data_IF_348217639190
#
_entry.id   IF_348217639190
#
_cell.length_a   1.000
_cell.length_b   1.000
_cell.length_c   1.000
_cell.angle_alpha   90.00
_cell.angle_beta   90.00
_cell.angle_gamma   90.00
#
_symmetry.space_group_name_H-M   'P 1'
#
loop_
_entity.id
_entity.type
_entity.pdbx_description
1 polymer ?
#
# COMPACT_ATOMS: atom_id res chain seq x y z
N UNK A 1 -5.48 5.24 -30.56
CA UNK A 1 -6.34 5.07 -29.23
C UNK A 1 -7.00 4.03 -28.41
N UNK A 2 -6.56 4.09 -27.81
CA UNK A 2 -6.60 2.90 -26.52
C UNK A 2 -7.86 3.05 -25.94
N UNK A 3 -8.51 2.21 -25.04
CA UNK A 3 -9.63 2.48 -24.27
C UNK A 3 -9.48 2.81 -23.29
N UNK A 4 -9.93 3.70 -22.37
CA UNK A 4 -9.44 4.05 -21.06
C UNK A 4 -9.91 3.00 -20.45
N UNK A 5 -9.51 2.28 -19.67
CA UNK A 5 -9.88 0.96 -18.39
C UNK A 5 -10.57 2.48 -17.16
N UNK A 6 -11.84 1.83 -17.28
CA UNK A 6 -12.92 2.62 -16.29
C UNK A 6 -11.96 2.43 -14.82
N UNK A 7 -12.69 3.03 -13.61
CA UNK A 7 -12.26 2.75 -12.59
C UNK A 7 -12.99 1.72 -11.83
N UNK A 8 -13.66 0.72 -12.74
CA UNK A 8 -14.60 0.31 -11.82
C UNK A 8 -13.60 -1.46 -12.72
N UNK A 9 -12.80 -0.96 -13.77
CA UNK A 9 -12.57 -2.19 -14.46
C UNK A 9 -11.63 -3.03 -13.32
N UNK A 10 -12.03 -4.52 -13.89
CA UNK A 10 -10.39 -5.47 -13.44
C UNK A 10 -9.78 -5.65 -14.42
N UNK A 11 -8.43 -5.23 -13.82
CA UNK A 11 -7.29 -5.47 -14.83
C UNK A 11 -7.00 -7.07 -14.45
N UNK A 12 -7.31 -7.88 -15.51
CA UNK A 12 -6.46 -9.47 -15.20
C UNK A 12 -5.16 -9.71 -16.38
N UNK A 13 -4.74 -10.33 -15.31
CA UNK A 13 -3.23 -10.31 -15.37
C UNK A 13 -2.50 -11.95 -14.94
N UNK A 14 -1.33 -12.24 -15.70
CA UNK A 14 -0.60 -13.23 -15.12
C UNK A 14 0.24 -13.09 -14.40
N UNK A 15 0.23 -13.35 -13.08
CA UNK A 15 0.74 -12.73 -11.72
C UNK A 15 2.40 -12.53 -12.08
N UNK A 16 3.19 -12.95 -13.06
CA UNK A 16 4.76 -13.21 -13.47
C UNK A 16 5.08 -11.63 -14.29
N UNK A 17 3.63 -11.29 -14.92
CA UNK A 17 3.79 -10.28 -15.92
C UNK A 17 4.27 -9.01 -15.08
N UNK A 18 3.85 -8.76 -13.98
CA UNK A 18 4.16 -7.94 -12.83
C UNK A 18 6.09 -7.66 -12.75
N UNK A 19 6.38 -9.09 -12.70
CA UNK A 19 8.03 -8.73 -12.80
C UNK A 19 8.07 -8.03 -13.90
N UNK A 20 7.98 -9.15 -15.46
CA UNK A 20 8.24 -7.88 -16.52
C UNK A 20 7.84 -6.54 -16.32
N UNK A 21 6.70 -6.12 -16.04
CA UNK A 21 6.76 -4.63 -15.75
C UNK A 21 7.50 -3.87 -14.75
N UNK A 22 8.36 -5.05 -13.95
CA UNK A 22 9.18 -4.30 -13.30
C UNK A 22 10.50 -4.34 -14.19
N UNK A 23 11.03 -5.17 -14.64
CA UNK A 23 12.26 -5.39 -15.85
C UNK A 23 11.75 -4.39 -16.37
N UNK A 24 10.79 -4.37 -17.40
CA UNK A 24 10.80 -3.11 -18.11
C UNK A 24 11.02 -1.63 -17.68
N UNK A 25 10.73 -1.52 -16.67
CA UNK A 25 10.92 -0.69 -15.53
C UNK A 25 12.49 -0.17 -15.76
N UNK A 26 12.99 -1.05 -15.56
CA UNK A 26 14.48 -1.08 -15.49
C UNK A 26 15.44 -1.17 -16.98
N UNK A 27 14.69 -1.11 -18.16
CA UNK A 27 15.10 -1.26 -19.30
C UNK A 27 15.39 -2.25 -20.24
N UNK A 28 14.53 -3.91 -19.57
CA UNK A 28 14.60 -4.67 -20.48
C UNK A 28 13.52 -4.44 -21.97
N UNK A 29 14.15 -4.26 -22.89
CA UNK A 29 13.41 -3.81 -24.65
C UNK A 29 12.17 -5.04 -24.90
N UNK A 30 12.16 -5.83 -24.84
CA UNK A 30 11.33 -7.28 -24.73
C UNK A 30 10.62 -8.01 -24.07
N UNK A 31 10.06 -7.96 -22.89
CA UNK A 31 9.67 -8.48 -22.18
C UNK A 31 8.88 -9.83 -22.71
N UNK A 32 8.93 -10.88 -21.90
CA UNK A 32 8.17 -12.55 -22.20
C UNK A 32 7.00 -11.53 -22.73
N UNK A 33 6.05 -11.44 -21.94
CA UNK A 33 4.82 -10.88 -21.97
C UNK A 33 4.62 -10.09 -22.75
N UNK A 34 5.57 -9.23 -23.70
CA UNK A 34 5.39 -8.16 -24.38
C UNK A 34 5.48 -7.10 -24.04
N UNK A 35 5.81 -5.47 -24.53
CA UNK A 35 6.27 -4.31 -24.06
C UNK A 35 4.73 -3.81 -23.82
N UNK A 36 3.87 -3.91 -24.88
CA UNK A 36 2.13 -3.32 -24.54
C UNK A 36 1.84 -3.99 -23.60
N UNK A 37 1.83 -5.29 -23.08
CA UNK A 37 1.34 -5.61 -21.73
C UNK A 37 2.05 -5.03 -20.53
N UNK A 38 3.35 -5.09 -20.40
CA UNK A 38 4.09 -4.26 -19.41
C UNK A 38 4.22 -2.44 -19.28
N UNK A 39 3.55 -2.11 -20.71
CA UNK A 39 3.02 -0.68 -20.77
C UNK A 39 1.72 -0.48 -19.81
N UNK A 40 0.57 -2.06 -20.45
CA UNK A 40 -0.71 -1.42 -19.90
C UNK A 40 -0.62 -1.48 -18.34
N UNK A 41 0.08 -2.32 -17.47
CA UNK A 41 -0.04 -2.60 -16.65
C UNK A 41 0.97 -1.43 -15.89
N UNK A 42 1.93 -0.71 -15.84
CA UNK A 42 2.50 0.33 -15.89
C UNK A 42 1.57 1.60 -15.51
N UNK A 43 0.75 1.90 -16.67
CA UNK A 43 -0.05 2.85 -16.71
C UNK A 43 -1.33 3.12 -16.01
N UNK A 44 -1.68 1.75 -15.74
CA UNK A 44 -2.84 1.26 -14.62
C UNK A 44 -2.81 1.27 -13.37
N UNK A 45 -1.34 1.14 -13.22
CA UNK A 45 -0.97 1.08 -11.39
C UNK A 45 -0.33 2.28 -11.30
N UNK A 46 0.18 2.98 -12.01
CA UNK A 46 0.75 4.54 -12.07
C UNK A 46 -0.25 5.59 -12.02
N UNK A 47 -1.35 5.56 -12.91
CA UNK A 47 -3.04 6.23 -12.87
C UNK A 47 -3.62 5.86 -11.33
N UNK A 48 -3.86 4.81 -11.60
CA UNK A 48 -4.78 4.22 -9.86
C UNK A 48 -3.92 3.47 -9.10
N UNK A 49 -3.61 3.48 -8.11
CA UNK A 49 -2.59 2.79 -7.25
C UNK A 49 -3.72 1.70 -6.48
N UNK A 50 -5.21 1.90 -6.34
CA UNK A 50 -6.32 0.96 -6.03
C UNK A 50 -6.95 0.31 -7.15
N UNK A 51 -6.51 0.54 -8.52
CA UNK A 51 -7.13 -0.16 -9.51
C UNK A 51 -7.01 -1.96 -9.34
N UNK A 52 -8.14 -2.50 -9.47
CA UNK A 52 -8.25 -3.21 -9.07
C UNK A 52 -7.38 -5.00 -10.09
N UNK A 53 -6.43 -5.63 -9.40
CA UNK A 53 -5.48 -6.53 -10.41
C UNK A 53 -6.54 -7.98 -10.10
N UNK A 54 -7.23 -8.48 -11.13
CA UNK A 54 -7.14 -9.98 -10.98
C UNK A 54 -5.95 -11.18 -11.09
N UNK A 55 -5.18 -11.49 -10.50
CA UNK A 55 -3.57 -12.29 -10.56
C UNK A 55 -4.49 -13.55 -10.57
N UNK A 56 -4.33 -13.87 -12.17
CA UNK A 56 -4.57 -15.48 -13.07
C UNK A 56 -3.86 -16.31 -13.29
N UNK A 57 -4.01 -17.49 -12.57
CA UNK A 57 -2.90 -18.77 -12.96
C UNK A 57 -4.58 -19.88 -13.24
N UNK A 58 -3.82 -20.42 -14.80
CA UNK A 58 -4.82 -21.71 -14.62
C UNK A 58 -4.50 -22.73 -13.83
N UNK A 59 -5.44 -23.05 -13.12
CA UNK A 59 -5.71 -23.96 -12.00
C UNK A 59 -6.42 -25.44 -12.44
N UNK A 60 -7.34 -25.12 -13.35
CA UNK A 60 -8.10 -25.92 -14.09
C UNK A 60 -7.89 -27.14 -14.64
N UNK A 61 -6.63 -27.21 -15.20
CA UNK A 61 -5.80 -28.18 -15.97
C UNK A 61 -5.94 -29.49 -15.54
N UNK A 62 -5.76 -30.06 -14.31
CA UNK A 62 -5.79 -30.77 -13.64
C UNK A 62 -7.15 -31.37 -14.33
N UNK A 63 -8.30 -31.22 -13.99
CA UNK A 63 -9.56 -31.33 -13.63
C UNK A 63 -9.80 -31.94 -15.46
N UNK A 64 -9.27 -31.25 -16.46
CA UNK A 64 -9.36 -31.87 -17.98
C UNK A 64 -8.26 -32.72 -18.20
N UNK A 65 -7.35 -33.08 -17.29
CA UNK A 65 -6.46 -34.27 -17.44
C UNK A 65 -7.29 -35.50 -17.03
N UNK A 66 -8.33 -35.28 -15.96
CA UNK A 66 -9.05 -36.53 -15.80
C UNK A 66 -9.97 -36.40 -16.39
N UNK A 67 -10.78 -35.43 -17.25
CA UNK A 67 -11.71 -35.24 -18.34
C UNK A 67 -11.31 -36.08 -19.60
N UNK A 68 -9.81 -35.99 -19.69
CA UNK A 68 -9.06 -36.30 -21.15
C UNK A 68 -8.86 -38.17 -21.24
N UNK A 69 -8.91 -38.23 -19.60
CA UNK A 69 -8.75 -39.95 -19.10
C UNK A 69 -9.71 -40.67 -19.63
N UNK A 70 -11.05 -39.87 -18.76
CA UNK A 70 -12.28 -39.98 -18.87
C UNK A 70 -13.28 -40.56 -20.62
N UNK A 71 -12.30 -39.39 -21.33
CA UNK A 71 -12.37 -39.64 -22.68
C UNK A 71 -13.14 -41.43 -23.42
N UNK A 72 -12.62 -42.13 -22.64
CA UNK A 72 -13.57 -43.55 -22.99
C UNK A 72 -15.26 -43.50 -22.28
N UNK A 73 -15.39 -42.12 -21.81
CA UNK A 73 -16.94 -41.63 -21.53
C UNK A 73 -16.96 -40.18 -22.23
N UNK A 74 -17.46 -40.03 -23.17
CA UNK A 74 -18.49 -38.96 -23.84
C UNK A 74 -17.79 -37.66 -23.91
N UNK A 75 -16.93 -37.35 -22.85
CA UNK A 75 -17.20 -35.75 -22.69
C UNK A 75 -16.07 -35.56 -23.53
N UNK A 76 -15.97 -34.12 -24.42
CA UNK A 76 -15.29 -33.32 -25.31
C UNK A 76 -14.74 -32.25 -24.08
N UNK A 77 -13.08 -32.30 -24.70
CA UNK A 77 -12.08 -31.71 -23.95
C UNK A 77 -12.65 -30.19 -24.64
N UNK A 78 -12.24 -29.47 -23.52
CA UNK A 78 -12.34 -27.68 -24.28
C UNK A 78 -11.18 -27.02 -25.40
N UNK A 79 -11.73 -26.53 -26.46
CA UNK A 79 -11.31 -26.68 -28.13
C UNK A 79 -9.88 -25.47 -27.62
N UNK A 80 -9.23 -24.76 -26.13
CA UNK A 80 -7.80 -24.25 -25.64
C UNK A 80 -7.39 -25.48 -24.65
N UNK A 81 -7.37 -26.74 -24.62
CA UNK A 81 -6.88 -27.68 -23.79
C UNK A 81 -5.57 -27.81 -23.91
N UNK A 82 -4.75 -27.78 -25.51
CA UNK A 82 -4.01 -27.95 -25.63
C UNK A 82 -2.58 -27.02 -25.63
N UNK A 83 -3.68 -25.68 -25.98
CA UNK A 83 -2.64 -24.72 -25.82
C UNK A 83 -2.58 -24.54 -24.31
N UNK A 84 -3.07 -24.18 -23.38
CA UNK A 84 -3.38 -24.13 -21.80
C UNK A 84 -2.29 -25.47 -21.15
N UNK A 85 -2.33 -26.49 -22.22
CA UNK A 85 -1.38 -27.55 -21.53
C UNK A 85 -0.20 -27.27 -21.77
N UNK A 86 0.48 -26.24 -23.39
CA UNK A 86 1.69 -26.22 -23.68
C UNK A 86 2.27 -25.24 -22.86
N UNK A 87 1.18 -24.24 -21.74
CA UNK A 87 1.33 -22.77 -21.39
C UNK A 87 2.01 -23.30 -20.00
N UNK A 88 2.61 -24.54 -19.67
CA UNK A 88 2.77 -24.50 -18.36
C UNK A 88 4.31 -23.99 -17.57
N UNK A 89 4.98 -23.64 -18.44
CA UNK A 89 5.93 -22.58 -18.03
C UNK A 89 5.64 -21.37 -17.24
N UNK A 90 4.65 -20.52 -18.52
CA UNK A 90 4.39 -19.63 -17.68
C UNK A 90 3.60 -19.52 -16.51
N UNK A 91 2.52 -20.73 -16.48
CA UNK A 91 1.52 -21.49 -15.17
C UNK A 91 2.65 -21.85 -14.04
N UNK A 92 3.68 -22.56 -14.23
CA UNK A 92 4.68 -22.28 -12.83
C UNK A 92 5.09 -21.10 -12.87
N UNK A 93 5.42 -19.90 -13.11
CA UNK A 93 6.02 -18.70 -12.92
C UNK A 93 4.93 -17.89 -12.46
N UNK A 94 3.77 -17.87 -12.64
CA UNK A 94 2.50 -17.69 -11.94
C UNK A 94 2.28 -17.97 -10.60
N UNK A 95 2.20 -19.27 -10.86
CA UNK A 95 2.20 -20.06 -9.59
C UNK A 95 2.78 -19.77 -8.37
N UNK A 96 3.94 -19.81 -8.89
CA UNK A 96 5.33 -19.11 -8.06
C UNK A 96 5.60 -17.66 -7.34
N UNK A 97 5.13 -17.05 -8.49
CA UNK A 97 4.46 -15.23 -8.09
C UNK A 97 3.53 -15.37 -7.10
N UNK A 98 2.51 -15.63 -6.82
CA UNK A 98 1.39 -16.17 -6.14
C UNK A 98 1.16 -16.93 -4.96
N UNK A 99 2.32 -18.04 -4.75
CA UNK A 99 2.96 -18.72 -3.68
C UNK A 99 4.16 -17.88 -2.76
N UNK A 100 4.96 -16.98 -2.65
CA UNK A 100 5.74 -15.97 -2.30
C UNK A 100 4.80 -14.55 -2.41
N UNK A 101 4.18 -14.50 -2.70
CA UNK A 101 3.08 -13.22 -2.13
C UNK A 101 2.16 -13.38 -1.67
N UNK A 102 1.91 -14.96 -0.85
CA UNK A 102 1.01 -15.40 -0.09
C UNK A 102 -0.59 -14.90 -0.67
N UNK A 103 -0.79 -15.44 -2.37
CA UNK A 103 -2.01 -14.96 -2.96
C UNK A 103 -2.68 -15.82 -3.51
N UNK A 104 -3.94 -16.49 -3.42
CA UNK A 104 -4.88 -17.57 -4.15
C UNK A 104 -4.46 -17.27 -5.69
N UNK A 105 -4.36 -18.00 -6.62
CA UNK A 105 -4.90 -17.93 -7.53
C UNK A 105 -6.52 -17.25 -8.03
N UNK A 106 -6.62 -16.38 -9.32
CA UNK A 106 -7.72 -15.76 -9.57
C UNK A 106 -8.74 -15.15 -8.43
N UNK A 107 -7.85 -14.91 -7.57
CA UNK A 107 -8.11 -13.46 -6.59
C UNK A 107 -8.34 -12.12 -7.31
N UNK A 108 -8.50 -11.22 -6.70
CA UNK A 108 -8.67 -9.80 -6.76
C UNK A 108 -8.05 -9.06 -5.93
N UNK A 109 -7.37 -8.45 -6.22
CA UNK A 109 -6.46 -7.39 -5.02
C UNK A 109 -6.43 -5.79 -5.64
N UNK A 110 -6.25 -4.69 -4.92
CA UNK A 110 -5.80 -2.79 -5.01
C UNK A 110 -4.62 -3.46 -5.98
N UNK A 111 -3.39 -2.76 -6.62
CA UNK A 111 -2.41 -3.10 -7.06
C UNK A 111 -1.49 -2.62 -6.12
N UNK A 112 -1.81 -1.27 -5.23
CA UNK A 112 -0.78 -0.76 -4.33
C UNK A 112 -0.54 -2.13 -3.76
N UNK A 113 -1.59 -3.14 -2.96
CA UNK A 113 -1.21 -4.21 -1.70
C UNK A 113 -0.04 -5.10 -2.74
N UNK A 114 -0.80 -5.29 -4.05
CA UNK A 114 0.08 -6.76 -5.00
C UNK A 114 1.32 -5.50 -4.89
N UNK A 115 1.49 -4.79 -5.05
CA UNK A 115 2.93 -3.80 -5.76
C UNK A 115 4.08 -3.87 -4.64
N UNK A 116 2.99 -3.94 -3.71
CA UNK A 116 3.88 -3.38 -1.82
C UNK A 116 4.53 -5.27 -1.39
N UNK A 117 4.06 -5.93 -1.83
CA UNK A 117 4.02 -7.48 -1.35
C UNK A 117 5.23 -7.92 -2.31
N UNK A 118 5.05 -7.60 -3.97
CA UNK A 118 6.21 -7.88 -4.68
C UNK A 118 7.24 -7.90 -3.89
N UNK A 119 7.66 -6.23 -3.64
CA UNK A 119 8.80 -6.43 -3.10
C UNK A 119 9.46 -6.32 -1.92
N UNK A 120 8.30 -7.03 -1.18
CA UNK A 120 8.75 -6.76 0.36
C UNK A 120 9.31 -9.27 0.16
N UNK A 121 8.39 -9.53 -0.66
CA UNK A 121 8.77 -11.24 -0.40
C UNK A 121 9.38 -11.59 -1.64
N UNK A 122 9.73 -10.98 -2.62
CA UNK A 122 9.87 -11.16 -3.94
C UNK A 122 11.91 -10.53 -3.65
N UNK A 123 12.66 -11.76 -3.46
CA UNK A 123 14.13 -10.88 -3.68
C UNK A 123 14.73 -10.68 -4.76
N UNK A 124 14.51 -11.80 -5.36
CA UNK A 124 15.19 -12.32 -6.68
C UNK A 124 14.47 -12.84 -8.08
N UNK A 125 15.23 -13.59 -9.19
CA UNK A 125 13.67 -14.24 -9.97
C UNK A 125 14.51 -15.35 -9.62
N UNK A 126 15.10 -16.02 -8.67
CA UNK A 126 15.92 -16.94 -8.72
C UNK A 126 14.73 -17.95 -8.29
N UNK A 127 14.21 -19.70 -8.83
CA UNK A 127 13.25 -20.43 -8.63
C UNK A 127 11.66 -19.84 -9.27
N UNK A 128 11.57 -18.75 -10.06
CA UNK A 128 10.77 -18.43 -10.73
C UNK A 128 10.94 -18.17 -11.96
N UNK A 129 12.32 -17.21 -12.58
CA UNK A 129 12.62 -16.22 -14.51
C UNK A 129 13.63 -17.84 -14.54
N UNK A 130 14.20 -18.10 -13.38
CA UNK A 130 15.37 -19.14 -13.61
C UNK A 130 15.73 -19.86 -12.29
N UNK A 131 16.11 -21.30 -12.68
CA UNK A 131 16.69 -22.37 -11.74
C UNK A 131 18.05 -22.17 -11.65
N UNK A 132 18.44 -22.74 -10.42
CA UNK A 132 20.54 -22.92 -10.81
C UNK A 132 20.52 -24.16 -11.35
N UNK A 133 19.33 -25.46 -11.27
CA UNK A 133 19.47 -26.57 -11.85
C UNK A 133 19.86 -25.84 -13.79
N UNK A 134 20.33 -26.78 -14.15
CA UNK A 134 20.47 -26.62 -15.40
C UNK A 134 18.96 -26.44 -16.47
N UNK A 135 18.99 -25.48 -17.39
CA UNK A 135 17.82 -24.82 -18.26
C UNK A 135 17.51 -26.04 -18.71
N UNK A 136 16.54 -26.62 -19.57
CA UNK A 136 16.34 -27.25 -20.35
C UNK A 136 15.51 -26.89 -21.84
N UNK A 137 15.66 -27.16 -23.02
CA UNK A 137 14.61 -26.65 -23.87
C UNK A 137 13.40 -26.92 -23.63
N UNK A 138 12.57 -27.65 -22.67
CA UNK A 138 11.83 -27.75 -22.19
C UNK A 138 11.20 -26.92 -20.98
N UNK A 139 12.03 -26.51 -20.77
CA UNK A 139 11.90 -25.70 -19.28
C UNK A 139 13.25 -24.42 -19.26
N UNK A 140 13.20 -23.67 -20.31
CA UNK A 140 13.97 -22.54 -20.69
C UNK A 140 13.76 -21.49 -19.44
N UNK A 141 14.93 -20.77 -19.55
CA UNK A 141 14.99 -19.87 -18.62
C UNK A 141 15.10 -18.04 -19.57
N UNK A 142 14.37 -17.11 -18.90
CA UNK A 142 13.98 -16.09 -19.13
C UNK A 142 15.40 -15.02 -19.27
N UNK A 143 15.31 -14.77 -20.89
CA UNK A 143 16.50 -14.18 -21.57
C UNK A 143 16.96 -12.77 -20.08
N UNK A 144 16.21 -12.32 -19.23
CA UNK A 144 16.44 -11.03 -18.69
C UNK A 144 16.68 -11.55 -17.11
N UNK A 145 16.02 -12.54 -16.72
CA UNK A 145 16.39 -13.56 -15.60
C UNK A 145 17.48 -12.99 -14.77
N UNK A 146 18.76 -13.37 -15.67
CA UNK A 146 20.37 -13.03 -14.65
C UNK A 146 20.86 -11.50 -15.33
N UNK A 147 20.12 -10.84 -15.90
CA UNK A 147 20.84 -9.23 -16.70
C UNK A 147 20.11 -8.28 -15.11
N UNK A 148 19.86 -8.70 -13.95
CA UNK A 148 19.62 -8.27 -13.12
C UNK A 148 18.65 -6.58 -13.07
N UNK A 149 17.56 -6.83 -14.01
CA UNK A 149 17.29 -5.59 -13.88
C UNK A 149 15.54 -5.50 -12.92
N UNK A 150 15.42 -6.98 -12.66
CA UNK A 150 14.52 -6.83 -11.11
C UNK A 150 15.64 -6.39 -10.01
N UNK A 151 16.63 -6.70 -10.02
CA UNK A 151 17.58 -6.45 -8.75
C UNK A 151 18.01 -5.49 -8.90
N UNK A 152 18.14 -4.46 -9.84
CA UNK A 152 18.77 -2.94 -9.86
C UNK A 152 17.54 -1.83 -9.67
N UNK A 153 16.17 -2.61 -9.89
CA UNK A 153 15.06 -1.68 -9.62
C UNK A 153 14.76 -2.04 -7.93
N UNK A 154 14.65 -3.35 -7.01
CA UNK A 154 14.66 -3.61 -6.20
C UNK A 154 15.70 -3.12 -4.94
N UNK A 155 16.99 -3.30 -5.22
CA UNK A 155 18.26 -2.38 -4.46
C UNK A 155 18.08 -0.99 -4.12
N UNK A 156 17.75 -0.28 -5.50
CA UNK A 156 17.49 1.19 -5.68
C UNK A 156 16.33 1.76 -4.50
N UNK A 157 15.50 0.78 -4.51
CA UNK A 157 14.38 0.75 -3.52
C UNK A 157 13.91 0.07 -2.53
N UNK A 158 15.04 -0.06 -1.66
CA UNK A 158 14.97 -0.69 -0.17
C UNK A 158 14.34 -0.10 0.91
N UNK A 159 14.50 -0.45 2.07
CA UNK A 159 13.99 0.17 3.48
C UNK A 159 13.25 1.28 3.38
N UNK A 160 14.12 2.53 2.70
CA UNK A 160 13.44 3.65 2.46
C UNK A 160 12.49 3.90 1.58
N UNK A 161 11.81 3.03 0.83
CA UNK A 161 10.92 3.46 -0.37
C UNK A 161 9.31 3.20 1.04
N UNK A 162 9.60 2.53 2.37
CA UNK A 162 8.67 2.69 3.24
C UNK A 162 9.29 3.24 4.53
N UNK A 163 9.48 4.36 4.36
CA UNK A 163 9.90 6.14 5.15
C UNK A 163 8.98 6.85 5.16
N UNK A 164 8.01 7.43 5.36
CA UNK A 164 8.00 8.75 5.44
C UNK A 164 8.66 10.11 5.09
N UNK A 165 10.18 9.31 6.20
CA UNK A 165 10.65 10.78 5.60
C UNK A 165 11.80 10.67 4.84
N UNK A 166 12.37 9.15 4.40
CA UNK A 166 12.88 9.07 3.36
C UNK A 166 12.02 9.50 2.15
N UNK A 167 10.47 9.22 2.25
CA UNK A 167 9.67 9.81 0.92
C UNK A 167 9.55 10.89 0.68
N UNK A 168 10.30 11.59 1.94
CA UNK A 168 10.02 13.58 1.58
C UNK A 168 11.30 13.62 1.08
N UNK A 169 12.42 13.19 1.74
CA UNK A 169 13.79 13.84 1.47
C UNK A 169 14.66 13.29 -0.06
N UNK A 170 13.83 12.03 -0.77
CA UNK A 170 14.35 11.62 -1.64
C UNK A 170 13.04 12.04 -3.15
N UNK A 171 11.68 12.10 -2.47
CA UNK A 171 10.36 12.56 -3.06
C UNK A 171 10.92 11.73 -4.63
N UNK A 172 11.02 12.48 -5.61
CA UNK A 172 10.58 12.27 -7.40
C UNK A 172 12.28 11.42 -7.33
N UNK A 173 13.06 11.59 -6.80
CA UNK A 173 14.14 10.43 -6.75
C UNK A 173 13.94 8.79 -6.51
N UNK A 174 12.98 8.80 -6.03
CA UNK A 174 12.22 7.41 -6.15
C UNK A 174 11.79 6.86 -7.12
N UNK A 175 11.37 8.13 -8.08
CA UNK A 175 10.51 7.29 -9.50
C UNK A 175 11.69 6.16 -10.52
N UNK A 176 11.01 5.17 -10.31
CA UNK A 176 12.02 4.24 -10.73
C UNK A 176 12.35 2.79 -10.02
N UNK A 177 12.28 3.20 -8.71
CA UNK A 177 12.99 2.81 -7.47
C UNK A 177 12.36 2.09 -6.64
N UNK A 178 12.51 0.97 -6.61
CA UNK A 178 11.05 -0.53 -5.92
C UNK A 178 9.68 0.04 -6.44
N UNK A 179 9.00 -0.39 -5.02
CA UNK A 179 7.14 -0.26 -5.33
C UNK A 179 7.21 1.00 -6.67
N UNK A 180 8.21 2.49 -6.34
CA UNK A 180 7.69 3.26 -7.40
C UNK A 180 8.85 3.49 -8.60
N UNK A 181 8.78 2.14 -9.18
CA UNK A 181 9.05 1.67 -10.64
C UNK A 181 7.20 1.79 -11.22
N UNK A 182 6.68 1.27 -10.28
CA UNK A 182 5.10 0.94 -10.70
C UNK A 182 4.11 1.95 -10.13
N UNK A 183 4.73 2.64 -8.81
CA UNK A 183 3.68 3.09 -8.40
C UNK A 183 4.20 4.69 -8.50
N UNK A 184 3.28 6.10 -8.10
CA UNK A 184 3.23 7.34 -8.01
C UNK A 184 3.76 8.07 -6.63
N UNK A 185 4.33 8.82 -6.66
CA UNK A 185 4.57 9.49 -5.59
C UNK A 185 4.84 10.89 -5.84
N UNK A 186 4.16 11.94 -4.80
CA UNK A 186 4.28 13.34 -5.19
C UNK A 186 5.96 13.73 -5.07
N UNK A 187 6.40 14.53 -5.72
CA UNK A 187 7.49 15.68 -5.80
C UNK A 187 7.47 16.00 -4.44
N UNK A 188 8.83 16.23 -4.29
CA UNK A 188 9.39 17.46 -3.30
C UNK A 188 8.45 18.95 -3.46
N UNK A 189 8.21 19.44 -4.22
CA UNK A 189 7.75 20.35 -4.45
C UNK A 189 6.25 20.61 -4.16
N UNK A 190 5.19 19.35 -4.97
CA UNK A 190 4.61 19.52 -4.59
C UNK A 190 3.54 19.11 -2.92
N UNK A 191 4.79 18.14 -2.27
CA UNK A 191 4.47 18.29 -0.88
C UNK A 191 4.87 19.31 -0.34
N UNK A 192 6.20 20.25 -0.75
CA UNK A 192 6.07 21.60 0.11
C UNK A 192 5.29 22.91 -0.01
N UNK A 193 4.12 22.55 -1.35
CA UNK A 193 3.13 23.29 -1.79
C UNK A 193 2.09 23.08 -1.04
N UNK A 194 1.90 22.05 -1.13
CA UNK A 194 0.64 20.98 -0.09
C UNK A 194 0.48 21.59 1.12
N UNK A 195 1.83 21.47 2.19
CA UNK A 195 2.07 22.04 3.18
C UNK A 195 1.78 24.13 3.37
N UNK A 196 2.33 24.23 2.89
CA UNK A 196 2.26 25.81 3.38
C UNK A 196 0.79 26.12 2.93
N UNK A 197 -0.68 25.14 1.65
CA UNK A 197 -1.46 25.15 1.96
C UNK A 197 -2.16 25.41 2.71
N UNK A 198 -2.29 23.49 3.42
CA UNK A 198 -2.62 23.06 4.34
C UNK A 198 -2.48 23.90 5.48
N UNK A 199 -1.46 24.29 5.87
CA UNK A 199 -0.87 24.92 7.07
C UNK A 199 -1.94 26.13 7.21
N UNK A 200 -2.34 26.64 5.98
CA UNK A 200 -2.88 28.30 6.07
C UNK A 200 -4.19 27.86 6.35
N UNK A 201 -4.74 26.96 5.41
CA UNK A 201 -6.16 25.75 5.67
C UNK A 201 -6.52 25.80 7.46
N UNK A 202 -5.80 25.13 7.94
CA UNK A 202 -5.93 24.95 9.30
C UNK A 202 -5.98 26.16 10.27
N UNK A 203 -5.30 27.17 9.70
CA UNK A 203 -4.81 28.55 10.79
C UNK A 203 -6.38 28.75 10.60
N UNK A 204 -7.14 29.29 9.56
CA UNK A 204 -8.01 30.04 9.40
C UNK A 204 -9.29 29.01 9.73
N UNK A 205 -9.36 27.68 9.75
CA UNK A 205 -10.42 26.35 10.18
C UNK A 205 -11.31 26.79 11.51
N UNK A 206 -12.25 27.33 11.31
CA UNK A 206 -13.51 26.85 11.99
C UNK A 206 -13.43 25.77 12.53
N UNK A 207 -13.59 24.78 12.05
CA UNK A 207 -13.73 22.95 12.07
C UNK A 207 -12.70 22.41 11.90
N UNK A 208 -12.33 21.19 12.42
CA UNK A 208 -11.17 20.25 11.34
C UNK A 208 -12.08 19.17 11.68
N UNK A 209 -11.43 18.32 10.03
CA UNK A 209 -11.93 16.88 9.96
C UNK A 209 -10.64 16.10 9.91
N UNK A 210 -10.41 15.20 10.81
CA UNK A 210 -9.46 14.35 11.77
C UNK A 210 -10.26 13.12 11.66
N UNK A 211 -9.32 12.27 10.90
CA UNK A 211 -9.43 10.52 11.11
C UNK A 211 -9.33 10.09 12.76
N UNK A 212 -9.94 9.12 12.95
CA UNK A 212 -10.07 9.04 14.42
C UNK A 212 -8.29 8.51 15.06
N UNK A 213 -8.04 7.51 14.05
CA UNK A 213 -6.82 7.31 14.56
C UNK A 213 -5.60 8.00 14.15
N UNK A 214 -5.46 9.17 13.69
CA UNK A 214 -4.47 10.20 13.94
C UNK A 214 -4.24 11.32 15.00
N UNK A 215 -5.53 11.35 15.84
CA UNK A 215 -5.65 11.62 17.04
C UNK A 215 -4.65 10.98 18.17
N UNK A 216 -4.22 9.54 17.50
CA UNK A 216 -3.57 9.05 18.69
C UNK A 216 -2.48 9.27 18.08
N UNK A 217 -2.21 9.32 16.32
CA UNK A 217 -0.68 9.98 16.02
C UNK A 217 -0.53 11.07 16.92
N UNK A 218 -0.90 12.24 16.58
CA UNK A 218 -0.89 13.70 17.14
C UNK A 218 -0.18 13.20 18.75
N UNK A 219 -0.79 12.45 19.35
CA UNK A 219 -0.59 11.90 20.83
C UNK A 219 1.00 11.32 20.65
N UNK A 220 1.19 10.41 19.84
CA UNK A 220 2.47 9.60 20.04
C UNK A 220 3.47 10.34 19.43
N UNK A 221 3.10 12.06 18.87
CA UNK A 221 4.24 12.65 18.25
C UNK A 221 4.44 13.33 19.66
N UNK A 222 3.67 13.86 20.22
CA UNK A 222 3.30 15.08 21.22
C UNK A 222 4.11 14.27 22.35
N UNK A 223 4.03 13.20 22.47
CA UNK A 223 5.13 12.22 23.77
C UNK A 223 5.76 12.01 23.49
N UNK A 224 6.42 12.29 22.29
CA UNK A 224 8.11 11.78 22.13
C UNK A 224 9.09 13.18 22.98
N UNK A 225 8.11 14.38 23.06
CA UNK A 225 8.89 15.21 23.62
C UNK A 225 9.65 16.22 22.46
N UNK A 226 9.16 16.32 21.07
CA UNK A 226 9.64 17.61 20.45
C UNK A 226 8.46 18.02 19.78
N UNK A 227 7.91 18.93 20.84
CA UNK A 227 6.69 19.78 20.31
C UNK A 227 7.26 20.83 19.33
N UNK A 228 8.68 21.07 19.61
CA UNK A 228 9.41 22.28 18.90
C UNK A 228 9.06 22.38 17.08
N UNK A 229 9.05 21.41 16.54
CA UNK A 229 9.11 21.50 14.82
C UNK A 229 7.96 20.57 14.79
N UNK A 230 7.48 21.30 13.57
CA UNK A 230 6.64 20.89 12.07
C UNK A 230 7.51 19.62 11.65
N UNK A 231 6.44 18.81 11.31
CA UNK A 231 6.84 17.93 10.35
C UNK A 231 6.84 18.41 8.64
N UNK A 232 7.45 18.02 8.39
CA UNK A 232 7.23 18.29 6.38
C UNK A 232 6.29 17.70 6.06
N UNK A 233 5.66 16.57 6.18
CA UNK A 233 5.03 15.47 5.78
C UNK A 233 4.06 15.45 5.99
N UNK A 234 3.48 15.57 7.07
CA UNK A 234 1.89 15.99 7.60
C UNK A 234 1.73 16.98 8.31
N UNK A 235 0.18 17.27 9.23
CA UNK A 235 0.10 18.50 9.66
C UNK A 235 -0.34 18.05 11.54
N UNK A 236 0.47 17.10 11.32
CA UNK A 236 0.38 16.62 13.10
C UNK A 236 0.54 17.86 14.07
N UNK A 237 1.39 18.38 14.06
CA UNK A 237 1.94 19.64 14.82
C UNK A 237 0.58 20.61 14.76
N UNK A 238 0.51 21.43 13.19
CA UNK A 238 -0.33 22.31 13.37
C UNK A 238 -1.94 22.14 13.49
N UNK A 239 -2.41 21.33 13.44
CA UNK A 239 -3.63 20.89 14.11
C UNK A 239 -3.29 20.73 15.93
N UNK A 240 -2.76 20.23 16.55
CA UNK A 240 -2.27 20.28 17.61
C UNK A 240 -2.16 21.49 18.04
N UNK A 241 -1.38 22.50 17.54
CA UNK A 241 -1.22 23.71 18.05
C UNK A 241 -2.59 25.04 17.92
N UNK A 242 -3.60 24.28 16.97
CA UNK A 242 -4.86 24.54 16.62
C UNK A 242 -6.14 23.90 17.68
N UNK A 243 -5.76 23.10 17.97
CA UNK A 243 -6.32 22.10 18.97
C UNK A 243 -5.91 22.72 20.90
N UNK A 244 -4.80 23.14 20.66
CA UNK A 244 -4.12 24.19 22.48
C UNK A 244 -4.48 25.36 21.94
N UNK A 245 -4.50 26.40 21.13
CA UNK A 245 -4.75 27.81 20.98
C UNK A 245 -6.44 27.57 21.16
N UNK A 246 -7.14 26.87 20.54
CA UNK A 246 -8.88 27.05 20.69
C UNK A 246 -9.30 25.28 20.80
N UNK A 247 -9.08 25.21 22.35
CA UNK A 247 -9.64 23.74 22.82
C UNK A 247 -11.03 23.40 22.92
N UNK A 248 -11.56 24.61 22.30
CA UNK A 248 -13.42 24.37 22.49
C UNK A 248 -13.46 24.62 20.56
N UNK A 249 -12.50 23.97 19.32
CA UNK A 249 -12.32 24.41 17.79
C UNK A 249 -13.47 22.73 17.71
N UNK A 250 -14.39 22.39 17.15
CA UNK A 250 -15.33 21.82 16.47
C UNK A 250 -14.24 20.61 16.10
N UNK A 251 -13.91 19.26 16.22
CA UNK A 251 -13.43 18.11 15.54
C UNK A 251 -14.20 17.40 14.48
N UNK A 252 -14.65 17.12 13.39
CA UNK A 252 -15.56 15.89 12.89
C UNK A 252 -14.25 14.62 12.20
N UNK A 253 -14.98 13.83 12.99
CA UNK A 253 -14.36 12.34 12.94
C UNK A 253 -15.27 11.58 11.65
N UNK A 254 -13.76 12.17 10.49
CA UNK A 254 -13.94 11.38 9.06
C UNK A 254 -12.87 10.27 8.84
N UNK A 255 -13.76 9.40 8.00
CA UNK A 255 -13.21 7.70 6.93
C UNK A 255 -12.30 8.34 5.93
N UNK A 256 -11.28 8.19 5.64
CA UNK A 256 -10.28 8.15 4.20
C UNK A 256 -9.36 9.63 5.32
N UNK A 257 -8.97 10.30 3.90
CA UNK A 257 -7.89 10.97 4.16
C UNK A 257 -8.25 12.27 4.80
N UNK A 258 -7.54 12.95 5.70
CA UNK A 258 -7.87 14.32 6.26
C UNK A 258 -7.12 15.49 6.57
N UNK A 259 -6.91 16.42 7.25
CA UNK A 259 -6.24 17.19 7.24
C UNK A 259 -4.79 16.81 7.39
N UNK A 260 -4.63 16.08 7.93
CA UNK A 260 -3.15 15.73 8.51
C UNK A 260 -2.59 15.19 7.11
N UNK A 261 -3.23 14.89 6.39
CA UNK A 261 -3.00 13.81 5.10
C UNK A 261 -2.46 14.90 4.22
N UNK A 262 -2.64 16.20 3.96
CA UNK A 262 -2.66 17.10 3.04
C UNK A 262 -1.48 16.60 2.48
N UNK A 263 -0.08 17.10 3.35
CA UNK A 263 1.41 16.88 2.62
C UNK A 263 1.78 16.25 2.76
N UNK A 264 1.16 14.98 2.98
CA UNK A 264 1.85 13.08 2.52
C UNK A 264 2.37 12.94 1.35
N UNK A 265 3.47 12.45 0.89
CA UNK A 265 4.18 12.14 -0.22
C UNK A 265 3.38 10.62 -0.73
N UNK A 266 2.33 10.01 0.14
CA UNK A 266 1.50 8.95 -0.56
C UNK A 266 0.05 9.64 -0.82
N UNK A 267 -0.25 10.71 -0.27
CA UNK A 267 -1.98 11.46 -0.28
C UNK A 267 -1.93 11.07 -2.02
N UNK A 268 -2.97 11.42 -2.68
CA UNK A 268 -3.58 10.99 -3.97
C UNK A 268 -4.73 12.33 -4.02
N UNK A 269 -4.05 13.53 -3.99
CA UNK A 269 -5.09 15.00 -3.68
C UNK A 269 -6.08 15.02 -4.87
N UNK A 270 -5.68 14.05 -6.07
CA UNK A 270 -7.42 13.55 -7.31
C UNK A 270 -8.23 13.04 -6.67
N UNK A 271 -8.09 12.16 -6.05
CA UNK A 271 -9.15 10.51 -5.37
C UNK A 271 -8.89 10.98 -4.41
N UNK A 272 -8.21 11.38 -3.11
CA UNK A 272 -8.89 11.65 -1.59
C UNK A 272 -7.95 10.05 -0.95
N UNK A 273 -7.33 9.70 -1.34
CA UNK A 273 -7.10 8.31 -1.24
C UNK A 273 -5.29 7.92 -0.40
N UNK A 274 -5.21 7.66 0.83
CA UNK A 274 -3.53 7.61 0.74
C UNK A 274 -3.07 5.76 0.49
N UNK A 275 -2.18 6.26 -0.49
CA UNK A 275 -1.41 5.21 -1.12
C UNK A 275 -0.32 4.86 -0.12
N UNK A 276 -0.68 4.60 1.00
CA UNK A 276 0.67 3.75 1.88
C UNK A 276 -0.21 3.19 2.47
N UNK A 277 -0.91 2.60 3.33
CA UNK A 277 -1.62 1.96 4.64
C UNK A 277 -2.93 1.80 4.43
N UNK A 278 -3.79 2.10 3.11
CA UNK A 278 -5.38 2.09 3.52
C UNK A 278 -6.23 1.56 4.18
N UNK A 279 -6.03 0.27 4.18
CA UNK A 279 -7.42 -0.72 4.56
C UNK A 279 -6.87 -0.99 5.96
N UNK A 280 -5.53 -1.16 6.65
CA UNK A 280 -5.38 -1.22 8.02
C UNK A 280 -5.85 0.18 8.81
N UNK A 281 -5.32 1.07 8.25
CA UNK A 281 -5.55 2.24 8.87
C UNK A 281 -7.09 2.79 9.35
N UNK A 282 -7.89 2.46 8.22
CA UNK A 282 -9.27 2.36 8.21
C UNK A 282 -9.78 1.59 9.56
N UNK A 283 -9.14 0.15 9.64
CA UNK A 283 -9.56 -0.42 10.56
C UNK A 283 -9.16 0.41 12.30
N UNK A 284 -7.67 0.41 12.07
CA UNK A 284 -7.30 1.37 13.60
C UNK A 284 -8.64 2.24 13.40
N UNK A 285 -9.59 3.62 12.58
CA UNK A 285 -10.01 4.56 12.67
C UNK A 285 -11.34 3.65 12.98
N UNK A 286 -11.89 2.91 12.90
CA UNK A 286 -13.26 2.10 13.07
C UNK A 286 -13.04 1.74 14.52
N UNK A 287 -11.99 1.27 14.69
CA UNK A 287 -11.55 0.57 16.16
C UNK A 287 -11.61 1.69 17.46
N UNK A 288 -11.17 3.14 17.20
CA UNK A 288 -10.75 4.20 17.85
C UNK A 288 -12.42 4.84 18.34
N UNK A 289 -12.63 5.01 16.73
CA UNK A 289 -14.45 5.07 16.94
C UNK A 289 -14.85 4.37 18.03
N UNK A 290 -14.95 2.83 17.62
CA UNK A 290 -15.80 2.08 18.57
C UNK A 290 -15.77 2.28 20.29
N UNK A 291 -13.99 1.97 20.74
CA UNK A 291 -13.56 2.40 22.13
C UNK A 291 -14.17 3.73 22.55
N UNK A 292 -14.43 4.66 21.77
CA UNK A 292 -14.78 6.30 22.05
C UNK A 292 -16.34 6.01 22.38
N UNK A 293 -17.11 5.26 21.56
CA UNK A 293 -18.81 5.03 21.68
C UNK A 293 -19.48 6.33 20.61
N UNK A 294 -17.76 6.57 19.22
CA UNK A 294 -18.89 7.34 18.68
C UNK A 294 -18.57 6.36 16.93
N UNK A 295 -19.68 7.35 16.10
CA UNK A 295 -19.37 7.10 14.72
C UNK A 295 -18.88 8.16 13.68
N UNK A 296 -18.53 7.22 12.60
CA UNK A 296 -17.83 8.50 11.52
C UNK A 296 -18.99 9.60 11.72
N UNK A 297 -18.42 10.95 11.23
CA UNK A 297 -19.34 11.85 11.25
C UNK A 297 -19.53 12.75 12.58
N UNK A 298 -19.53 12.02 13.65
CA UNK A 298 -19.65 12.71 15.08
C UNK A 298 -18.32 13.82 15.26
N UNK A 299 -19.06 15.02 16.18
CA UNK A 299 -18.26 16.12 16.07
C UNK A 299 -18.49 17.02 17.48
N UNK A 300 -17.08 16.98 17.60
CA UNK A 300 -17.04 17.25 19.52
C UNK A 300 -16.24 18.53 19.68
N UNK A 301 -16.22 19.61 20.70
CA UNK A 301 -14.87 20.26 20.86
C UNK A 301 -13.53 18.94 21.16
N UNK A 302 -12.50 19.86 20.49
CA UNK A 302 -11.25 19.06 20.65
C UNK A 302 -11.11 18.59 22.20
N UNK A 303 -10.93 19.37 23.18
CA UNK A 303 -10.57 19.22 24.42
C UNK A 303 -11.44 18.03 24.99
N UNK A 304 -13.15 17.77 24.68
CA UNK A 304 -13.81 16.86 24.97
C UNK A 304 -13.18 15.79 24.32
N UNK A 305 -12.58 15.91 22.98
CA UNK A 305 -12.49 14.49 22.58
C UNK A 305 -11.28 13.94 22.79
N UNK A 306 -10.00 14.59 22.90
CA UNK A 306 -8.83 14.15 23.56
C UNK A 306 -8.68 13.42 25.08
N UNK A 307 -10.12 14.11 26.03
CA UNK A 307 -9.87 13.82 27.19
C UNK A 307 -10.62 12.46 27.15
N UNK A 308 -11.74 12.45 26.07
CA UNK A 308 -12.26 11.24 26.25
C UNK A 308 -11.66 9.67 25.21
N UNK A 309 -10.45 10.36 24.66
CA UNK A 309 -9.11 9.62 23.76
C UNK A 309 -8.48 9.21 25.13
N UNK A 310 -8.15 9.85 26.01
CA UNK A 310 -7.37 9.52 27.10
C UNK A 310 -7.70 8.51 27.98
N UNK A 311 -9.12 8.62 28.34
CA UNK A 311 -10.15 8.31 29.50
C UNK A 311 -10.28 6.49 28.90
N UNK A 312 -10.38 6.59 27.30
CA UNK A 312 -10.73 4.68 26.62
C UNK A 312 -9.64 4.60 26.32
N UNK A 313 -8.76 5.07 25.87
CA UNK A 313 -7.72 3.98 25.19
C UNK A 313 -6.35 4.71 26.11
N UNK A 314 -5.77 3.35 26.78
CA UNK A 314 -4.94 3.51 27.45
C UNK A 314 -3.49 3.41 26.47
N UNK A 315 -3.00 2.93 26.29
CA UNK A 315 -1.82 1.94 24.89
C UNK A 315 -2.13 2.50 23.75
N UNK A 316 -1.18 3.33 22.83
CA UNK A 316 -1.50 2.79 21.82
C UNK A 316 -1.32 1.25 20.82
N UNK A 317 -0.33 0.45 21.65
CA UNK A 317 -0.90 -1.31 21.44
C UNK A 317 -2.43 -1.60 21.15
N UNK A 318 -3.26 -0.84 22.18
CA UNK A 318 -4.08 -1.37 21.83
C UNK A 318 -5.37 -1.45 20.28
N UNK A 319 -4.65 -0.29 19.77
CA UNK A 319 -5.20 0.09 18.52
C UNK A 319 -4.21 -0.31 17.40
N UNK A 320 -3.11 0.16 17.87
CA UNK A 320 -1.97 0.15 16.26
C UNK A 320 -0.53 -0.91 16.48
N UNK A 321 -0.98 -1.56 17.75
CA UNK A 321 -0.12 -2.53 18.15
C UNK A 321 -0.54 -4.17 17.98
N UNK A 322 0.25 -4.84 18.30
CA UNK A 322 0.21 -6.33 18.32
C UNK A 322 -1.23 -6.64 19.32
N UNK A 323 -1.14 -6.37 20.70
CA UNK A 323 -2.41 -6.15 20.99
C UNK A 323 -3.68 -6.11 20.35
N UNK A 324 -3.71 -5.09 19.20
CA UNK A 324 -4.93 -5.30 18.58
C UNK A 324 -5.35 -6.43 17.41
N UNK A 325 -4.46 -7.32 17.48
CA UNK A 325 -4.47 -8.45 16.80
C UNK A 325 -3.76 -8.01 15.57
N UNK A 326 -3.28 -7.11 15.16
CA UNK A 326 -2.36 -7.13 14.07
C UNK A 326 -0.77 -8.25 14.40
N UNK A 327 -1.12 -9.00 13.71
CA UNK A 327 0.28 -10.38 13.76
C UNK A 327 0.90 -10.78 12.77
N UNK A 328 0.51 -9.60 11.15
CA UNK A 328 1.16 -10.55 10.25
C UNK A 328 2.34 -9.73 9.66
N UNK A 329 3.24 -10.03 9.28
CA UNK A 329 4.48 -9.65 8.91
C UNK A 329 4.41 -9.03 7.18
N UNK A 330 2.82 -9.93 6.96
CA UNK A 330 2.28 -9.01 5.54
C UNK A 330 2.38 -7.41 5.76
N UNK A 331 2.89 -6.19 4.86
CA UNK A 331 2.78 -5.58 4.86
C UNK A 331 0.90 -4.56 4.97
N UNK A 332 0.25 -5.22 4.64
CA UNK A 332 -0.75 -4.77 4.50
C UNK A 332 -1.52 -4.74 6.24
N UNK A 333 -0.86 -5.27 7.26
CA UNK A 333 -1.24 -5.35 8.36
C UNK A 333 -0.38 -6.05 9.63
N UNK A 334 0.60 -5.45 9.30
CA UNK A 334 2.09 -5.11 10.04
C UNK A 334 1.79 -3.63 11.34
N UNK A 335 1.86 -4.18 12.71
CA UNK A 335 1.67 -2.92 13.23
C UNK A 335 2.18 -2.10 13.24
N UNK A 336 2.11 -0.57 13.85
CA UNK A 336 2.59 0.60 13.35
C UNK A 336 3.66 0.44 14.61
N UNK A 337 5.15 0.70 14.38
CA UNK A 337 6.56 0.99 14.55
C UNK A 337 6.57 1.24 15.97
N UNK A 338 5.34 2.50 16.40
CA UNK A 338 5.69 3.39 17.74
C UNK A 338 4.30 2.51 18.18
N UNK A 339 3.89 1.84 18.11
CA UNK A 339 2.76 1.35 19.51
C UNK A 339 2.90 0.57 20.67
N UNK A 340 4.89 0.60 20.45
CA UNK A 340 5.12 0.14 21.57
C UNK A 340 6.06 1.10 21.93
N UNK A 341 6.55 2.07 21.45
CA UNK A 341 7.59 2.88 22.20
C UNK A 341 7.54 3.65 22.93
N UNK A 342 5.77 3.50 24.20
CA UNK A 342 5.75 4.78 25.34
C UNK A 342 5.05 6.00 25.07
N UNK A 343 5.14 6.20 23.73
CA UNK A 343 5.08 7.74 23.66
C UNK A 343 3.17 8.39 24.21
N UNK A 344 2.43 7.63 23.10
CA UNK A 344 1.04 7.76 23.53
C UNK A 344 0.77 7.92 25.06
N UNK A 345 1.58 6.86 25.88
CA UNK A 345 1.19 6.86 27.45
C UNK A 345 1.85 8.10 27.95
N UNK A 346 3.07 8.60 27.49
CA UNK A 346 3.58 9.80 27.77
C UNK A 346 2.68 11.02 27.59
N UNK A 347 1.99 11.35 26.53
CA UNK A 347 1.19 11.65 25.87
C UNK A 347 0.12 11.99 27.13
N UNK A 348 -0.59 11.17 26.79
CA UNK A 348 -1.84 11.13 28.31
C UNK A 348 -0.98 11.14 29.51
N UNK A 349 -0.15 10.64 30.20
CA UNK A 349 0.63 11.23 31.30
C UNK A 349 1.04 12.87 31.46
N UNK A 350 1.50 13.20 30.64
CA UNK A 350 1.35 14.79 30.39
C UNK A 350 0.11 15.60 30.61
N UNK A 351 -1.13 15.35 29.74
CA UNK A 351 -2.23 15.82 29.91
C UNK A 351 -1.74 17.42 28.43
N UNK A 352 -2.69 17.30 27.38
CA UNK A 352 -2.05 17.95 26.26
C UNK A 352 -2.37 19.65 26.65
N UNK A 353 -3.33 19.73 27.08
CA UNK A 353 -3.98 21.10 27.59
C UNK A 353 -3.01 21.64 28.74
N UNK A 354 -2.15 21.14 29.31
CA UNK A 354 -1.58 21.25 30.85
C UNK A 354 -0.17 22.40 30.39
N UNK A 355 -0.69 23.90 30.33
CA UNK A 355 -0.04 24.74 29.61
C UNK A 355 0.86 25.61 31.74
#
# INVERSE_FOLDING_TARGET
>A
MCPDIRADEILELQAHHLLCAVCAAAGAKKPPCGSYVTDTIRRVIRRDPFAQLKLVADIDLARSHYLDIDLERKSRLADDFISRRANYVSRAKDLEVMCRLDIRPNTTHPAIDVVRLLFQKIESLEGICYHEAEASDDWPTCEYARLDYYKQVREKGGPQCYSMDACWNLGEELLGCGPYSLLSIRTREEVRTAKAESCRKIEQADRLFIRPHHLMCMMCHYGLGDIASPLNVDNLHEILVKMQTNPDIPITLNEGCCMVCDPCPAYDPAKHICAWIYTRDQLKDLRVLHKLGLKPGDTLPARQLMNLLADRIKTAAEICGRKSGFVGESYVWAPCSSSESGNYEKAISKGIYVV
#
